data_IF_424318356274
#
_entry.id   IF_424318356274
#
_cell.length_a   1.000
_cell.length_b   1.000
_cell.length_c   1.000
_cell.angle_alpha   90.00
_cell.angle_beta   90.00
_cell.angle_gamma   90.00
#
_symmetry.space_group_name_H-M   'P 1'
#
loop_
_entity.id
_entity.type
_entity.pdbx_description
1 polymer ?
#
# COMPACT_ATOMS: atom_id res chain seq x y z
N UNK A 1 -29.73 -14.72 -12.42
CA UNK A 1 -28.44 -13.69 -12.36
C UNK A 1 -28.72 -12.51 -12.92
N UNK A 2 -29.89 -12.50 -13.82
CA UNK A 2 -30.56 -11.28 -13.95
C UNK A 2 -30.77 -10.51 -13.05
N UNK A 3 -31.46 -10.61 -11.71
CA UNK A 3 -32.44 -10.01 -10.35
C UNK A 3 -30.84 -9.28 -9.38
N UNK A 4 -30.17 -10.37 -9.70
CA UNK A 4 -28.43 -9.55 -8.70
C UNK A 4 -28.08 -7.99 -9.72
N UNK A 5 -28.38 -8.39 -11.08
CA UNK A 5 -27.69 -7.39 -11.31
C UNK A 5 -29.02 -6.21 -11.87
N UNK A 6 -29.82 -5.95 -11.13
CA UNK A 6 -31.15 -5.35 -11.70
C UNK A 6 -31.19 -4.69 -10.16
N UNK A 7 -30.87 -5.77 -9.46
CA UNK A 7 -30.77 -4.97 -7.49
C UNK A 7 -29.30 -4.10 -7.16
N UNK A 8 -28.06 -4.32 -8.28
CA UNK A 8 -27.31 -3.50 -8.38
C UNK A 8 -27.42 -2.28 -8.94
N UNK A 9 -27.93 -2.41 -10.34
CA UNK A 9 -27.83 -1.22 -11.09
C UNK A 9 -29.27 -0.22 -10.42
N UNK A 10 -30.06 -0.80 -9.62
CA UNK A 10 -31.17 0.01 -8.91
C UNK A 10 -30.54 0.86 -7.99
N UNK A 11 -29.41 0.39 -6.94
CA UNK A 11 -28.78 1.22 -6.13
C UNK A 11 -27.80 2.27 -6.41
N UNK A 12 -27.32 1.89 -8.27
CA UNK A 12 -26.90 3.07 -8.78
C UNK A 12 -27.84 3.97 -9.58
N UNK A 13 -28.93 3.62 -9.51
CA UNK A 13 -29.60 5.10 -10.15
C UNK A 13 -30.05 5.89 -9.15
N UNK A 14 -29.67 6.04 -7.53
CA UNK A 14 -29.62 6.74 -6.70
C UNK A 14 -28.59 7.73 -7.13
N UNK A 15 -27.81 8.01 -7.26
CA UNK A 15 -26.54 8.42 -7.75
C UNK A 15 -26.84 9.19 -9.13
N UNK A 16 -27.19 8.39 -10.35
CA UNK A 16 -27.22 9.16 -11.39
C UNK A 16 -28.31 10.04 -11.08
N UNK A 17 -29.82 10.04 -10.64
CA UNK A 17 -30.99 10.82 -10.72
C UNK A 17 -30.35 11.64 -9.62
N UNK A 18 -29.50 12.17 -8.66
CA UNK A 18 -28.73 13.15 -7.91
C UNK A 18 -27.91 13.67 -9.20
N UNK A 19 -27.28 12.99 -9.62
CA UNK A 19 -26.35 13.83 -11.16
C UNK A 19 -27.41 14.51 -11.96
N UNK A 20 -27.85 13.99 -12.44
CA UNK A 20 -29.10 14.91 -13.25
C UNK A 20 -29.99 15.68 -12.71
N UNK A 21 -30.45 15.75 -11.36
CA UNK A 21 -31.13 16.94 -10.55
C UNK A 21 -30.36 17.91 -10.79
N UNK A 22 -28.94 18.09 -10.32
CA UNK A 22 -27.53 19.32 -10.05
C UNK A 22 -27.12 19.29 -11.49
N UNK A 23 -27.47 18.77 -12.66
CA UNK A 23 -27.00 19.05 -14.01
C UNK A 23 -25.61 18.70 -14.70
N UNK A 24 -25.05 17.80 -13.68
CA UNK A 24 -23.87 17.25 -13.53
C UNK A 24 -23.81 16.60 -15.38
N UNK A 25 -24.53 15.62 -15.43
CA UNK A 25 -25.07 14.64 -16.76
C UNK A 25 -26.47 15.23 -17.39
N UNK A 26 -26.56 15.09 -18.47
CA UNK A 26 -27.91 14.91 -19.67
C UNK A 26 -28.22 13.43 -19.19
N UNK A 27 -30.00 14.13 -20.06
CA UNK A 27 -30.51 12.49 -19.62
C UNK A 27 -30.10 11.16 -20.55
N UNK A 28 -29.74 11.80 -21.79
CA UNK A 28 -28.96 11.08 -22.92
C UNK A 28 -27.57 10.40 -22.38
N UNK A 29 -26.88 11.59 -21.37
CA UNK A 29 -25.39 10.41 -21.26
C UNK A 29 -26.12 9.93 -20.26
N UNK A 30 -26.52 9.94 -18.51
CA UNK A 30 -27.10 9.06 -17.94
C UNK A 30 -27.75 7.42 -18.61
N UNK A 31 -28.64 7.50 -19.69
CA UNK A 31 -28.82 6.24 -20.43
C UNK A 31 -27.76 6.10 -21.39
N UNK A 32 -26.89 6.61 -21.76
CA UNK A 32 -25.40 5.97 -22.19
C UNK A 32 -24.89 5.53 -21.02
N UNK A 33 -24.82 5.91 -19.63
CA UNK A 33 -24.13 5.54 -18.44
C UNK A 33 -25.00 3.70 -17.87
N UNK A 34 -25.96 4.06 -17.51
CA UNK A 34 -26.81 2.59 -17.52
C UNK A 34 -27.07 1.50 -18.50
N UNK A 35 -26.93 1.96 -19.35
CA UNK A 35 -26.44 0.91 -20.57
C UNK A 35 -25.10 0.32 -20.76
N UNK A 36 -24.17 0.68 -20.39
CA UNK A 36 -23.03 0.58 -20.23
C UNK A 36 -22.72 0.34 -18.99
N UNK A 37 -22.87 0.41 -18.00
CA UNK A 37 -23.14 -0.08 -16.72
C UNK A 37 -23.60 -1.53 -16.29
N UNK A 38 -24.79 -1.40 -17.09
CA UNK A 38 -25.68 -2.89 -17.40
C UNK A 38 -25.03 -3.98 -17.97
N UNK A 39 -24.34 -3.47 -19.50
CA UNK A 39 -23.23 -4.69 -20.17
C UNK A 39 -21.89 -5.32 -19.23
N UNK A 40 -21.36 -4.22 -18.58
CA UNK A 40 -20.51 -4.71 -17.77
C UNK A 40 -20.71 -5.51 -16.62
N UNK A 41 -22.12 -5.42 -15.79
CA UNK A 41 -22.65 -5.72 -14.84
C UNK A 41 -22.67 -7.59 -15.25
N UNK A 42 -23.75 -7.70 -16.43
CA UNK A 42 -23.46 -9.02 -16.96
C UNK A 42 -22.39 -9.68 -17.21
N UNK A 43 -21.14 -8.90 -17.63
CA UNK A 43 -19.63 -9.79 -18.04
C UNK A 43 -19.65 -10.20 -17.03
N UNK A 44 -19.47 -9.44 -15.64
CA UNK A 44 -18.73 -9.61 -14.09
C UNK A 44 -19.49 -10.60 -13.40
N UNK A 45 -21.03 -11.25 -14.47
CA UNK A 45 -21.69 -11.83 -13.35
C UNK A 45 -22.23 -13.28 -14.38
N UNK A 46 -21.17 -13.57 -15.70
CA UNK A 46 -21.20 -14.66 -16.17
C UNK A 46 -20.65 -15.73 -15.02
N UNK A 47 -20.70 -17.39 -15.23
CA UNK A 47 -20.00 -18.26 -14.52
C UNK A 47 -18.52 -18.45 -14.16
N UNK A 48 -17.82 -18.05 -15.57
CA UNK A 48 -16.28 -18.06 -15.56
C UNK A 48 -15.88 -16.12 -15.35
N UNK A 49 -14.98 -16.39 -14.54
CA UNK A 49 -14.56 -14.94 -14.48
C UNK A 49 -13.36 -14.37 -15.24
N UNK A 50 -13.44 -13.23 -15.84
CA UNK A 50 -12.38 -12.30 -16.64
C UNK A 50 -11.83 -11.29 -16.32
N UNK A 51 -10.26 -11.29 -15.86
CA UNK A 51 -9.49 -9.89 -15.13
C UNK A 51 -9.96 -9.01 -16.18
N UNK A 52 -9.59 -9.33 -17.33
CA UNK A 52 -10.22 -7.80 -18.42
C UNK A 52 -11.43 -7.61 -18.44
N UNK A 53 -12.65 -7.88 -17.86
CA UNK A 53 -13.66 -7.02 -17.86
C UNK A 53 -13.66 -6.40 -16.46
N UNK A 54 -13.31 -6.82 -15.63
CA UNK A 54 -12.98 -6.22 -14.05
C UNK A 54 -12.08 -4.73 -14.56
N UNK A 55 -11.15 -5.06 -15.38
CA UNK A 55 -10.17 -3.84 -15.43
C UNK A 55 -10.75 -2.87 -16.52
N UNK A 56 -11.53 -3.42 -17.57
CA UNK A 56 -12.35 -2.53 -18.23
C UNK A 56 -13.34 -1.74 -17.53
N UNK A 57 -14.06 -2.26 -16.54
CA UNK A 57 -15.25 -1.39 -15.73
C UNK A 57 -14.92 -0.81 -14.81
N UNK A 58 -13.40 -0.95 -14.10
CA UNK A 58 -12.63 0.12 -13.22
C UNK A 58 -12.78 1.25 -14.27
N UNK A 59 -11.79 0.72 -15.42
CA UNK A 59 -11.20 1.91 -16.76
C UNK A 59 -12.61 2.99 -16.78
N UNK A 60 -13.42 2.68 -17.12
CA UNK A 60 -14.69 3.31 -17.06
C UNK A 60 -15.00 3.92 -15.73
N UNK A 61 -15.55 3.69 -15.07
CA UNK A 61 -15.40 3.80 -13.90
C UNK A 61 -15.16 5.25 -13.38
N UNK A 62 -13.41 4.84 -13.59
CA UNK A 62 -12.68 6.01 -12.77
C UNK A 62 -12.90 7.19 -14.05
N UNK A 63 -12.93 6.97 -15.42
CA UNK A 63 -12.91 7.91 -16.29
C UNK A 63 -14.13 8.82 -15.76
N UNK A 64 -15.37 8.18 -15.97
CA UNK A 64 -16.90 8.92 -14.94
C UNK A 64 -16.63 9.62 -14.05
N UNK A 65 -15.87 9.16 -12.80
CA UNK A 65 -15.60 9.70 -11.65
C UNK A 65 -14.69 10.76 -12.65
N UNK A 66 -13.79 10.96 -13.04
CA UNK A 66 -12.78 11.83 -13.68
C UNK A 66 -14.14 13.39 -14.30
N UNK A 67 -14.56 12.77 -14.61
CA UNK A 67 -15.33 13.47 -15.50
C UNK A 67 -16.44 14.52 -14.95
N UNK A 68 -17.53 13.62 -13.79
CA UNK A 68 -17.93 14.16 -12.97
C UNK A 68 -16.90 14.90 -12.08
N UNK A 69 -16.32 14.92 -11.50
CA UNK A 69 -15.26 15.61 -10.63
C UNK A 69 -14.73 17.33 -11.58
N UNK A 70 -14.06 17.08 -12.54
CA UNK A 70 -14.28 18.07 -13.79
C UNK A 70 -15.61 18.82 -13.92
N UNK A 71 -16.70 18.29 -14.28
CA UNK A 71 -17.80 19.07 -14.10
C UNK A 71 -17.97 19.92 -12.95
N UNK A 72 -18.46 19.13 -11.74
CA UNK A 72 -18.73 19.62 -10.41
C UNK A 72 -17.68 20.95 -9.87
N UNK A 73 -16.76 20.94 -10.32
CA UNK A 73 -15.71 22.02 -9.89
C UNK A 73 -15.84 23.39 -11.13
N UNK A 74 -16.13 23.03 -12.55
CA UNK A 74 -16.61 24.14 -13.42
C UNK A 74 -18.11 24.88 -13.25
N UNK A 75 -18.90 23.95 -12.28
CA UNK A 75 -20.13 23.77 -12.03
C UNK A 75 -20.06 24.84 -10.84
N UNK A 76 -19.25 24.54 -9.72
CA UNK A 76 -19.19 25.33 -8.45
C UNK A 76 -20.05 24.70 -7.68
N UNK A 77 -20.30 23.24 -7.88
CA UNK A 77 -21.98 22.51 -7.32
C UNK A 77 -21.30 21.95 -6.22
N UNK A 78 -21.69 22.02 -4.90
CA UNK A 78 -21.18 21.56 -3.53
C UNK A 78 -21.56 20.00 -3.26
N UNK A 79 -20.72 19.52 -3.06
CA UNK A 79 -20.73 17.95 -2.41
C UNK A 79 -21.97 17.59 -2.09
N UNK A 80 -22.88 16.18 -2.45
CA UNK A 80 -24.17 15.52 -2.24
C UNK A 80 -23.65 14.43 -1.38
N UNK A 81 -24.20 14.08 -0.70
CA UNK A 81 -24.03 12.49 0.08
C UNK A 81 -23.68 11.65 -0.81
N UNK A 82 -24.60 11.64 -1.84
CA UNK A 82 -24.28 10.54 -2.98
C UNK A 82 -23.03 10.29 -3.59
N UNK A 83 -21.94 11.55 -3.41
CA UNK A 83 -20.90 11.75 -4.26
C UNK A 83 -20.09 10.74 -3.95
N UNK A 84 -20.40 10.05 -2.67
CA UNK A 84 -19.06 8.24 -2.28
C UNK A 84 -19.36 7.42 -2.99
N UNK A 85 -20.68 7.50 -3.33
CA UNK A 85 -21.38 6.25 -4.17
C UNK A 85 -20.43 5.53 -5.22
N UNK A 86 -20.21 6.82 -5.80
CA UNK A 86 -19.18 5.98 -7.01
C UNK A 86 -17.89 5.50 -6.55
N UNK A 87 -17.02 6.27 -5.57
CA UNK A 87 -16.07 6.05 -5.26
C UNK A 87 -15.93 4.57 -4.64
N UNK A 88 -17.31 4.55 -3.90
CA UNK A 88 -17.44 3.01 -3.23
C UNK A 88 -17.91 1.99 -3.92
N UNK A 89 -17.99 2.26 -5.04
CA UNK A 89 -18.24 1.29 -6.17
C UNK A 89 -16.82 1.11 -6.91
N UNK A 90 -16.27 1.78 -7.37
CA UNK A 90 -14.34 1.59 -7.79
C UNK A 90 -14.11 0.63 -6.48
N UNK A 91 -14.24 0.71 -5.47
CA UNK A 91 -13.34 0.02 -4.19
C UNK A 91 -14.13 -1.53 -4.43
N UNK A 92 -15.27 -1.58 -4.36
CA UNK A 92 -16.09 -2.49 -4.68
C UNK A 92 -15.79 -3.46 -5.82
N UNK A 93 -15.24 -2.79 -7.00
CA UNK A 93 -14.73 -3.56 -8.05
C UNK A 93 -13.49 -3.78 -7.97
N UNK A 94 -12.49 -3.24 -7.72
CA UNK A 94 -11.15 -3.39 -7.04
C UNK A 94 -11.09 -5.08 -6.20
N UNK A 95 -12.14 -5.00 -4.92
CA UNK A 95 -11.83 -5.75 -3.67
C UNK A 95 -12.07 -6.56 -4.63
N UNK A 96 -13.15 -7.10 -5.00
CA UNK A 96 -13.89 -7.81 -5.87
C UNK A 96 -13.06 -8.61 -6.92
N UNK A 97 -12.08 -7.93 -7.66
CA UNK A 97 -11.52 -7.91 -8.58
C UNK A 97 -9.87 -9.24 -7.69
N UNK A 98 -9.64 -8.44 -6.68
CA UNK A 98 -8.46 -9.18 -6.02
C UNK A 98 -9.24 -10.24 -5.27
N UNK A 99 -10.39 -10.42 -5.26
CA UNK A 99 -11.09 -11.64 -4.64
C UNK A 99 -10.42 -13.30 -5.70
N UNK A 100 -10.31 -12.91 -6.78
CA UNK A 100 -10.43 -13.94 -7.80
C UNK A 100 -9.03 -13.56 -8.75
N UNK A 101 -8.67 -12.65 -9.06
CA UNK A 101 -7.14 -12.57 -9.32
C UNK A 101 -6.09 -12.41 -8.38
N UNK A 102 -6.40 -12.20 -6.74
CA UNK A 102 -5.52 -12.03 -6.54
C UNK A 102 -3.72 -11.87 -6.66
N UNK A 103 -3.23 -13.00 -7.71
CA UNK A 103 -2.10 -13.43 -7.55
C UNK A 103 -1.56 -12.17 -8.90
N UNK A 104 -2.11 -11.58 -9.50
CA UNK A 104 -1.76 -10.62 -10.19
C UNK A 104 -0.78 -9.33 -9.46
N UNK A 105 -0.28 -9.23 -9.23
CA UNK A 105 0.80 -7.92 -8.43
C UNK A 105 0.46 -6.60 -9.62
N UNK A 106 0.28 -6.79 -10.42
CA UNK A 106 -0.05 -5.76 -11.25
C UNK A 106 -1.78 -4.84 -10.92
N UNK A 107 -2.43 -5.78 -10.71
CA UNK A 107 -3.55 -5.38 -10.21
C UNK A 107 -4.13 -5.14 -8.78
N UNK A 108 -3.23 -5.36 -7.90
CA UNK A 108 -2.97 -4.91 -6.52
C UNK A 108 -1.73 -3.43 -7.00
N UNK A 109 -1.46 -3.04 -7.32
CA UNK A 109 -0.15 -2.26 -7.14
C UNK A 109 -0.89 -0.85 -7.88
N UNK A 110 -1.94 -1.10 -8.88
CA UNK A 110 -2.89 -0.45 -10.19
C UNK A 110 -4.31 0.12 -8.96
N UNK A 111 -4.62 -0.53 -7.91
CA UNK A 111 -5.51 -0.69 -6.81
C UNK A 111 -5.05 0.23 -6.02
N UNK A 112 -3.81 0.32 -5.49
CA UNK A 112 -2.66 1.41 -4.48
C UNK A 112 -2.93 2.37 -5.41
N UNK A 113 -2.28 2.14 -6.22
CA UNK A 113 -2.19 4.07 -6.98
C UNK A 113 -3.04 4.67 -7.40
N UNK A 114 -4.78 4.28 -7.46
CA UNK A 114 -5.68 4.77 -7.37
C UNK A 114 -6.12 5.78 -6.09
N UNK A 115 -5.95 4.63 -4.84
CA UNK A 115 -6.30 4.76 -3.69
C UNK A 115 -4.97 6.25 -3.20
N UNK A 116 -3.99 6.10 -3.28
CA UNK A 116 -2.93 7.45 -2.84
C UNK A 116 -3.41 8.40 -4.18
N UNK A 117 -3.91 8.38 -5.33
CA UNK A 117 -4.64 9.75 -6.09
C UNK A 117 -5.69 10.44 -5.18
N UNK A 118 -6.50 9.37 -4.64
CA UNK A 118 -7.74 9.65 -3.60
C UNK A 118 -7.02 10.44 -2.18
N UNK A 119 -6.32 10.44 -2.28
CA UNK A 119 -5.54 10.95 -0.87
C UNK A 119 -5.89 9.94 0.58
N UNK A 120 -6.63 8.72 0.47
CA UNK A 120 -7.29 7.53 0.97
C UNK A 120 -6.78 6.90 1.71
N UNK A 121 -5.25 6.78 2.74
CA UNK A 121 -4.42 6.36 3.20
C UNK A 121 -4.94 5.32 4.78
N UNK A 122 -6.02 5.57 5.02
CA UNK A 122 -6.38 4.08 5.75
C UNK A 122 -6.87 3.31 5.17
N UNK A 123 -7.53 3.44 4.10
CA UNK A 123 -7.72 2.18 3.08
C UNK A 123 -6.69 1.50 2.52
N UNK A 124 -5.54 2.39 2.27
CA UNK A 124 -4.14 1.85 1.48
C UNK A 124 -4.12 1.14 3.06
N UNK A 125 -3.85 1.10 4.00
CA UNK A 125 -3.49 0.33 4.90
C UNK A 125 -4.33 -0.83 5.14
N UNK A 126 -5.81 -1.00 5.30
CA UNK A 126 -6.25 -2.21 5.60
C UNK A 126 -6.20 -2.91 4.51
N UNK A 127 -6.13 -2.71 2.65
CA UNK A 127 -6.10 -3.18 1.38
C UNK A 127 -4.68 -4.15 1.72
N UNK A 128 -3.65 -3.93 1.65
CA UNK A 128 -2.46 -4.05 2.29
C UNK A 128 -2.22 -5.07 3.32
N UNK A 129 -2.90 -4.60 4.42
CA UNK A 129 -2.58 -6.05 6.07
C UNK A 129 -3.75 -7.18 5.23
N UNK A 130 -5.22 -6.87 4.42
CA UNK A 130 -5.96 -7.89 4.12
C UNK A 130 -5.18 -8.82 2.60
N UNK A 131 -3.86 -7.94 1.89
CA UNK A 131 -3.73 -8.56 0.95
C UNK A 131 -2.36 -9.25 1.47
N UNK A 132 -1.29 -9.27 2.29
CA UNK A 132 -0.06 -9.66 2.91
C UNK A 132 -1.05 -10.98 3.69
N UNK A 133 -2.39 -10.93 4.33
CA UNK A 133 -2.69 -12.13 5.25
C UNK A 133 -2.55 -12.85 4.49
N UNK A 134 -3.81 -12.64 2.94
CA UNK A 134 -3.64 -13.54 1.83
C UNK A 134 -2.56 -14.33 1.31
N UNK A 135 -1.62 -13.67 1.06
CA UNK A 135 0.04 -14.23 0.43
C UNK A 135 0.73 -14.14 1.57
N UNK A 136 1.03 -14.73 2.78
CA UNK A 136 1.83 -14.97 3.71
C UNK A 136 3.22 -15.40 3.31
N UNK A 137 2.84 -16.31 2.19
CA UNK A 137 4.62 -16.52 1.81
C UNK A 137 5.14 -15.71 1.15
N UNK A 138 4.62 -15.06 0.40
CA UNK A 138 5.36 -14.15 -0.72
C UNK A 138 6.47 -12.95 0.09
N UNK A 139 7.24 -12.95 0.12
CA UNK A 139 7.93 -11.99 0.44
C UNK A 139 8.12 -10.85 -0.84
N UNK A 140 8.07 -11.09 -1.26
CA UNK A 140 8.28 -9.97 -2.41
C UNK A 140 6.99 -8.73 -2.11
N UNK A 141 6.02 -9.03 -1.90
CA UNK A 141 4.96 -8.47 -1.21
C UNK A 141 4.53 -8.08 -0.27
N UNK A 142 5.92 -8.29 0.71
CA UNK A 142 5.93 -8.05 2.27
C UNK A 142 6.86 -6.45 2.20
N UNK A 143 7.51 -6.92 1.23
CA UNK A 143 8.81 -5.48 0.91
C UNK A 143 8.25 -5.17 0.58
N UNK A 144 7.00 -5.10 -0.58
CA UNK A 144 6.30 -4.20 -1.13
C UNK A 144 5.27 -3.46 -0.81
N UNK A 145 4.84 -3.89 0.18
CA UNK A 145 3.90 -3.07 1.32
C UNK A 145 4.92 -1.87 2.18
N UNK A 146 5.88 -3.09 2.91
CA UNK A 146 6.40 -1.81 3.82
C UNK A 146 7.20 -0.37 3.30
N UNK A 147 7.70 -0.85 1.99
CA UNK A 147 7.92 0.11 1.57
C UNK A 147 7.07 1.33 1.05
N UNK A 148 6.03 0.77 1.06
CA UNK A 148 5.01 2.04 1.00
C UNK A 148 4.23 2.50 2.33
N UNK A 149 4.56 1.88 3.20
CA UNK A 149 4.36 2.36 3.93
C UNK A 149 5.61 3.25 4.97
N UNK A 150 6.69 2.95 4.64
CA UNK A 150 7.58 4.13 4.79
C UNK A 150 7.87 5.11 3.90
N UNK A 151 7.35 5.11 2.32
CA UNK A 151 6.98 6.29 1.92
C UNK A 151 5.71 7.17 2.32
N UNK A 152 4.80 7.04 3.39
CA UNK A 152 3.99 7.81 3.92
C UNK A 152 4.37 7.99 5.32
N UNK A 153 5.58 7.97 5.43
CA UNK A 153 6.21 8.13 6.71
C UNK A 153 5.14 7.16 8.21
N UNK A 154 4.78 6.39 7.70
CA UNK A 154 3.88 5.22 9.03
C UNK A 154 5.14 4.30 9.53
N UNK A 155 6.59 4.55 10.08
CA UNK A 155 7.46 3.90 10.58
C UNK A 155 7.00 2.51 11.50
N UNK A 156 6.01 3.22 12.00
CA UNK A 156 5.66 2.14 13.25
C UNK A 156 4.97 0.95 12.55
N UNK A 157 3.91 0.96 12.07
CA UNK A 157 3.43 0.20 10.64
C UNK A 157 4.25 -0.40 10.00
N UNK A 158 5.45 0.27 9.48
CA UNK A 158 6.54 -0.71 8.38
C UNK A 158 7.05 -1.61 9.50
N UNK A 159 7.31 -1.29 10.62
CA UNK A 159 8.41 -2.22 11.73
C UNK A 159 7.17 -3.23 12.01
N UNK A 160 5.83 -3.23 12.20
CA UNK A 160 5.03 -4.15 12.67
C UNK A 160 5.31 -5.03 11.38
N UNK A 161 4.86 -4.69 10.26
CA UNK A 161 4.61 -5.43 8.76
C UNK A 161 6.01 -6.17 8.44
N UNK A 162 6.83 -5.56 8.75
CA UNK A 162 8.24 -6.00 8.79
C UNK A 162 8.55 -7.25 9.58
N UNK A 163 8.21 -7.78 11.41
CA UNK A 163 8.06 -8.41 12.06
C UNK A 163 7.44 -9.70 11.97
N UNK A 164 6.11 -8.78 11.62
CA UNK A 164 5.36 -10.18 11.57
C UNK A 164 5.52 -10.95 9.95
N UNK A 165 6.05 -10.44 9.08
CA UNK A 165 6.60 -11.05 7.88
C UNK A 165 7.67 -12.11 8.12
N UNK A 166 8.74 -11.39 9.14
CA UNK A 166 9.75 -12.24 9.63
C UNK A 166 9.35 -13.50 10.50
N UNK A 167 8.42 -13.01 11.27
CA UNK A 167 8.29 -14.58 12.11
C UNK A 167 7.07 -15.47 11.47
N UNK A 168 6.71 -15.01 10.23
CA UNK A 168 6.01 -16.28 9.51
C UNK A 168 7.28 -16.78 8.75
N UNK A 169 8.25 -16.27 7.85
CA UNK A 169 9.20 -16.41 6.96
C UNK A 169 10.18 -16.33 7.78
N UNK A 170 10.86 -17.82 8.44
CA UNK A 170 11.82 -17.09 9.46
C UNK A 170 13.41 -17.21 8.81
N UNK A 171 13.22 -18.14 7.43
CA UNK A 171 14.23 -18.55 6.48
C UNK A 171 14.60 -17.53 5.44
N UNK A 172 13.48 -16.57 4.89
CA UNK A 172 13.83 -15.66 4.19
C UNK A 172 14.65 -14.39 4.40
N UNK A 173 15.92 -14.44 4.23
CA UNK A 173 16.94 -13.50 4.33
C UNK A 173 17.00 -11.93 3.98
N UNK A 174 15.99 -12.10 2.84
CA UNK A 174 15.60 -11.05 2.20
C UNK A 174 14.75 -9.86 2.97
N UNK A 175 14.04 -10.89 3.35
CA UNK A 175 12.64 -9.78 4.74
C UNK A 175 13.93 -9.19 5.89
N UNK A 176 15.00 -10.14 6.48
CA UNK A 176 15.71 -8.94 7.60
C UNK A 176 16.52 -8.03 6.65
N UNK A 177 17.30 -8.21 5.79
CA UNK A 177 18.04 -7.59 4.79
C UNK A 177 17.28 -5.88 4.64
N UNK A 178 16.13 -5.90 3.76
CA UNK A 178 15.33 -5.05 3.51
C UNK A 178 14.81 -4.36 4.56
N UNK A 179 14.45 -4.78 6.15
CA UNK A 179 13.81 -3.90 7.39
C UNK A 179 15.03 -3.84 7.48
N UNK A 180 16.55 -3.69 7.62
CA UNK A 180 18.02 -3.41 8.39
C UNK A 180 17.54 -2.14 7.18
N UNK A 181 17.85 -2.46 6.45
CA UNK A 181 17.59 -1.22 5.08
C UNK A 181 16.85 -0.11 5.36
N UNK A 182 15.42 -0.44 5.31
CA UNK A 182 14.57 0.79 5.55
C UNK A 182 14.49 1.45 7.15
N UNK A 183 15.44 0.70 7.91
CA UNK A 183 15.29 0.94 9.56
C UNK A 183 16.85 1.98 9.45
N UNK A 184 17.65 1.78 8.72
CA UNK A 184 19.00 2.45 8.68
C UNK A 184 18.98 4.32 7.70
N UNK A 185 17.76 3.93 7.10
CA UNK A 185 17.23 4.97 6.02
C UNK A 185 16.77 5.86 7.26
N UNK A 186 15.71 5.05 8.08
CA UNK A 186 15.36 5.92 8.95
C UNK A 186 15.99 6.66 10.05
N UNK A 187 16.75 5.78 10.35
CA UNK A 187 17.95 6.93 11.41
C UNK A 187 19.05 7.68 10.57
N UNK A 188 19.37 7.52 9.38
CA UNK A 188 20.02 8.38 8.99
C UNK A 188 19.21 9.82 8.61
N UNK A 189 17.68 9.78 8.49
CA UNK A 189 17.22 10.79 8.15
C UNK A 189 16.74 11.33 9.11
N UNK A 190 16.82 10.83 10.38
CA UNK A 190 16.44 11.46 11.75
C UNK A 190 17.71 12.42 11.89
N UNK A 191 19.42 11.66 11.65
CA UNK A 191 20.37 12.65 11.78
C UNK A 191 20.63 13.67 11.39
N UNK A 192 19.93 13.90 9.86
CA UNK A 192 19.87 14.69 8.74
C UNK A 192 18.91 16.13 9.31
N UNK A 193 17.63 15.73 10.04
CA UNK A 193 16.80 16.36 10.48
C UNK A 193 17.51 17.14 12.01
N UNK A 194 18.04 16.10 12.45
CA UNK A 194 18.57 17.06 14.04
C UNK A 194 20.14 17.38 14.11
N UNK A 195 21.06 17.63 12.73
CA UNK A 195 21.77 18.55 12.15
C UNK A 195 21.42 19.89 11.93
N UNK A 196 20.19 20.17 10.98
CA UNK A 196 19.18 21.17 10.54
C UNK A 196 18.76 21.96 11.64
N UNK A 197 18.84 20.72 12.98
CA UNK A 197 18.18 21.71 14.19
C UNK A 197 19.13 21.70 15.17
N UNK A 198 20.48 21.66 14.73
CA UNK A 198 21.58 22.19 15.90
C UNK A 198 22.00 21.20 17.37
N UNK A 199 20.70 20.43 17.10
CA UNK A 199 21.09 19.53 18.37
C UNK A 199 21.72 18.11 18.15
N UNK A 200 22.82 18.28 19.36
CA UNK A 200 24.08 17.69 19.22
C UNK A 200 23.74 15.80 19.39
N UNK A 201 24.23 15.43 18.29
CA UNK A 201 24.50 14.69 17.57
C UNK A 201 24.28 13.00 18.45
N UNK A 202 24.55 12.78 19.76
CA UNK A 202 24.42 12.02 21.11
C UNK A 202 22.80 11.97 21.28
N UNK A 203 22.26 13.13 21.76
CA UNK A 203 20.91 12.98 22.35
C UNK A 203 19.60 12.76 20.98
N UNK A 204 19.56 12.92 19.66
CA UNK A 204 19.07 12.91 19.01
C UNK A 204 18.14 11.98 18.61
N UNK A 205 18.97 10.56 18.59
CA UNK A 205 18.35 9.14 17.97
C UNK A 205 18.62 8.54 19.13
N UNK A 206 17.07 7.99 19.72
CA UNK A 206 17.11 7.18 20.81
C UNK A 206 18.01 5.81 21.01
N UNK A 207 18.54 5.44 22.13
CA UNK A 207 18.95 4.13 22.41
C UNK A 207 18.17 3.19 22.12
N UNK A 208 17.27 3.14 21.81
CA UNK A 208 16.05 2.17 21.46
C UNK A 208 15.91 1.79 19.69
N UNK A 209 16.04 2.82 18.70
CA UNK A 209 16.43 2.34 17.54
C UNK A 209 17.52 1.90 17.00
N UNK A 210 18.80 1.99 17.86
CA UNK A 210 20.20 1.52 17.31
C UNK A 210 19.76 0.07 18.50
N UNK A 211 19.51 0.28 19.19
CA UNK A 211 18.75 -1.47 19.87
C UNK A 211 18.09 -2.51 18.73
N UNK A 212 17.02 -1.85 18.04
CA UNK A 212 16.30 -2.68 17.23
C UNK A 212 17.02 -3.20 16.11
N UNK A 213 18.01 -2.09 15.36
CA UNK A 213 19.33 -2.17 14.42
C UNK A 213 20.23 -3.55 15.43
N UNK A 214 20.63 -3.38 16.17
CA UNK A 214 21.49 -4.08 16.54
C UNK A 214 21.14 -5.81 16.95
N UNK A 215 19.77 -5.48 17.27
CA UNK A 215 19.02 -6.83 17.18
C UNK A 215 18.50 -7.87 16.06
N UNK A 216 18.82 -7.19 15.18
CA UNK A 216 18.35 -7.11 13.63
C UNK A 216 19.60 -8.36 13.13
N UNK A 217 20.95 -6.85 13.42
CA UNK A 217 21.92 -7.88 12.95
C UNK A 217 22.63 -8.88 13.66
N UNK A 218 22.63 -9.11 15.32
CA UNK A 218 22.86 -10.24 15.73
C UNK A 218 22.11 -11.69 15.44
N UNK A 219 20.55 -11.16 14.95
CA UNK A 219 19.79 -12.49 14.42
C UNK A 219 20.27 -12.62 12.34
N UNK A 220 20.84 -11.83 12.00
CA UNK A 220 21.66 -11.97 11.17
C UNK A 220 22.97 -12.91 11.24
N UNK A 221 23.88 -12.15 12.02
CA UNK A 221 25.02 -12.93 12.39
C UNK A 221 25.30 -14.38 12.15
N UNK A 222 23.96 -14.67 13.30
CA UNK A 222 23.87 -15.84 13.93
C UNK A 222 23.69 -17.04 12.76
N UNK A 223 23.03 -16.41 11.78
CA UNK A 223 22.56 -17.48 10.66
C UNK A 223 23.55 -17.92 9.57
N UNK A 224 24.86 -17.18 9.36
CA UNK A 224 25.60 -17.15 8.71
C UNK A 224 25.30 -17.12 7.20
N UNK A 225 25.34 -15.71 6.97
CA UNK A 225 25.06 -15.30 5.66
C UNK A 225 25.66 -15.51 4.26
N UNK A 226 25.55 -15.43 3.43
CA UNK A 226 26.04 -15.60 2.52
C UNK A 226 27.68 -14.63 1.96
N UNK A 227 28.25 -14.43 1.66
CA UNK A 227 29.72 -13.60 2.01
C UNK A 227 29.15 -11.95 1.25
N UNK A 228 28.51 -12.05 0.18
CA UNK A 228 27.87 -11.03 -0.24
C UNK A 228 27.14 -10.03 0.34
N UNK A 229 26.32 -10.59 1.34
CA UNK A 229 24.92 -10.01 2.39
C UNK A 229 26.29 -9.51 3.13
N UNK A 230 27.01 -10.32 3.56
CA UNK A 230 27.82 -9.59 5.13
C UNK A 230 28.75 -8.18 4.54
N UNK A 231 29.32 -8.44 3.08
CA UNK A 231 29.67 -6.76 2.84
C UNK A 231 29.43 -5.85 2.22
N UNK A 232 27.91 -6.43 1.64
CA UNK A 232 26.44 -4.93 1.39
C UNK A 232 26.53 -4.21 2.94
N UNK A 233 26.23 -4.94 3.99
CA UNK A 233 25.79 -5.03 5.23
C UNK A 233 26.96 -4.14 6.08
N UNK A 234 28.53 -4.72 5.53
CA UNK A 234 29.83 -3.86 6.02
C UNK A 234 29.66 -2.56 5.68
N UNK A 235 29.92 -2.64 3.96
CA UNK A 235 29.60 -1.00 3.66
C UNK A 235 28.36 -0.16 3.61
N UNK A 236 27.27 -0.56 4.13
CA UNK A 236 26.40 0.19 5.01
C UNK A 236 26.77 0.43 6.08
N UNK A 237 27.66 -0.29 7.17
CA UNK A 237 27.70 0.53 8.55
C UNK A 237 29.10 0.92 8.30
N UNK A 238 30.17 0.82 7.32
CA UNK A 238 30.73 2.11 7.35
C UNK A 238 30.50 3.33 7.48
N UNK A 239 29.16 3.30 6.19
CA UNK A 239 29.59 4.35 6.15
C UNK A 239 28.27 5.11 7.66
N UNK A 240 28.31 4.75 8.37
CA UNK A 240 27.56 5.32 9.75
C UNK A 240 28.98 5.29 11.13
N UNK A 241 29.19 5.71 11.32
CA UNK A 241 30.32 5.98 12.32
C UNK A 241 29.93 5.13 13.83
N UNK A 242 28.72 5.95 14.08
CA UNK A 242 28.19 5.47 15.46
C UNK A 242 28.04 4.08 15.44
N UNK A 243 27.17 3.17 14.74
CA UNK A 243 26.67 2.26 14.10
C UNK A 243 27.74 1.12 14.53
N UNK A 244 28.92 2.03 13.58
CA UNK A 244 30.39 1.05 13.83
C UNK A 244 30.72 0.77 14.98
N UNK A 245 30.48 1.57 15.51
CA UNK A 245 31.53 2.11 17.48
C UNK A 245 30.52 1.07 18.21
N UNK A 246 29.00 0.76 18.40
CA UNK A 246 28.10 0.50 18.61
C UNK A 246 28.75 -1.29 18.40
N UNK A 247 28.65 -1.47 17.47
CA UNK A 247 28.91 -2.92 16.84
C UNK A 247 29.70 -3.54 17.05
N UNK A 248 31.15 -2.49 17.33
CA UNK A 248 32.59 -3.09 17.84
C UNK A 248 32.51 -3.08 18.91
N UNK A 249 31.92 -2.45 19.69
CA UNK A 249 31.80 -2.48 21.37
C UNK A 249 31.07 -3.78 21.35
N UNK A 250 29.96 -4.60 20.74
CA UNK A 250 28.88 -5.86 21.15
C UNK A 250 29.96 -7.11 20.44
N UNK A 251 30.57 -6.97 19.10
CA UNK A 251 31.90 -7.80 19.33
C UNK A 251 33.04 -8.19 19.61
N UNK A 252 33.34 -7.15 20.76
CA UNK A 252 34.44 -7.09 21.77
C UNK A 252 33.76 -7.80 23.26
N UNK A 253 31.97 -7.34 23.49
CA UNK A 253 31.53 -8.68 24.03
C UNK A 253 30.97 -10.03 24.01
N UNK A 254 30.94 -10.52 22.86
CA UNK A 254 30.83 -11.64 22.31
C UNK A 254 31.87 -12.63 22.14
N UNK A 255 33.35 -11.64 22.37
CA UNK A 255 34.54 -12.72 22.65
C UNK A 255 34.75 -12.82 23.75
N UNK A 256 34.34 -12.29 24.75
CA UNK A 256 34.61 -12.46 26.42
C UNK A 256 33.70 -13.19 27.09
N UNK A 257 32.63 -13.78 26.51
CA UNK A 257 32.19 -14.94 26.82
C UNK A 257 32.67 -16.80 26.68
#
# INVERSE_FOLDING_TARGET
MSERVELNLEKMMNELNDYLKRGIFDKEEIKTIVTTRKRHEYKLNRSEKQLIDFLRYIEYETILEKIKDKRMTKLNINVSSNDNTLFKHILYLYKSALIHFGEDKKLFIQFLRYLTKKRCLDKIKTVMSEHCARYPLDADLWIFCAEKYFAMNDIENCRKLYQQAISLNKKCFKLKIEFFKSELKYVNSLIETDEENGISYQEAVTLQNYEILISIYRELSNLKPTKEIIDELMDMIENNPILTNKISQIKSIEIAI
#
